data_IF_380813251157
#
_entry.id   IF_380813251157
#
_cell.length_a   1.000
_cell.length_b   1.000
_cell.length_c   1.000
_cell.angle_alpha   90.00
_cell.angle_beta   90.00
_cell.angle_gamma   90.00
#
_symmetry.space_group_name_H-M   'P 1'
#
loop_
_entity.id
_entity.type
_entity.pdbx_description
1 polymer ?
#
# COMPACT_ATOMS: atom_id res chain seq x y z
N UNK A 1 4.26 2.22 -18.34
CA UNK A 1 3.51 0.53 -18.54
C UNK A 1 2.59 0.83 -16.96
N UNK A 2 1.92 0.04 -16.75
CA UNK A 2 0.96 -0.17 -15.33
C UNK A 2 -0.01 -1.09 -15.62
N UNK A 3 -0.80 -1.51 -13.85
CA UNK A 3 -1.49 -2.73 -14.11
C UNK A 3 -2.94 -1.82 -13.52
N UNK A 4 -4.00 -2.32 -13.63
CA UNK A 4 -4.93 -1.66 -13.26
C UNK A 4 -6.28 -2.43 -12.96
N UNK A 5 -6.81 -2.35 -12.11
CA UNK A 5 -8.11 -3.03 -11.28
C UNK A 5 -9.09 -2.56 -11.03
N UNK A 6 -10.43 -3.62 -11.47
CA UNK A 6 -11.60 -2.35 -11.25
C UNK A 6 -11.96 -2.70 -9.92
N UNK A 7 -10.80 -3.28 -8.89
CA UNK A 7 -11.32 -3.13 -7.56
C UNK A 7 -10.30 -2.90 -6.70
N UNK A 8 -10.96 -2.33 -5.14
CA UNK A 8 -9.97 -1.53 -4.47
C UNK A 8 -10.15 -2.20 -3.08
N UNK A 9 -9.21 -3.01 -2.68
CA UNK A 9 -9.53 -3.43 -0.91
C UNK A 9 -9.24 -2.01 0.22
N UNK A 10 -8.41 -1.52 -0.66
CA UNK A 10 -7.71 -0.41 0.44
C UNK A 10 -8.25 0.76 -0.18
N UNK A 11 -9.64 1.75 -0.14
CA UNK A 11 -9.88 2.64 -0.78
C UNK A 11 -9.52 3.99 0.03
N UNK A 12 -8.95 5.25 -0.42
CA UNK A 12 -9.04 6.21 0.59
C UNK A 12 -9.70 7.52 0.26
N UNK A 13 -9.97 8.27 1.36
CA UNK A 13 -10.67 9.42 1.51
C UNK A 13 -11.89 8.75 0.98
N UNK A 14 -12.73 9.30 -0.11
CA UNK A 14 -14.09 9.31 -0.57
C UNK A 14 -14.65 8.20 -1.25
N UNK A 15 -13.48 7.55 -1.93
CA UNK A 15 -13.24 6.10 -2.86
C UNK A 15 -13.88 5.02 -2.29
N UNK A 16 -14.65 4.42 -2.79
CA UNK A 16 -15.47 3.33 -3.18
C UNK A 16 -14.55 1.93 -3.64
N UNK A 17 -14.62 1.12 -3.02
CA UNK A 17 -13.93 -0.06 -3.46
C UNK A 17 -14.00 -0.28 -5.51
N UNK A 18 -15.10 -0.31 -5.42
CA UNK A 18 -15.76 0.15 -7.21
C UNK A 18 -14.94 1.49 -7.81
N UNK A 19 -14.15 1.79 -7.48
CA UNK A 19 -13.73 2.82 -7.90
C UNK A 19 -12.40 2.44 -8.74
N UNK A 20 -11.96 1.37 -8.22
CA UNK A 20 -10.68 0.55 -8.75
C UNK A 20 -9.56 1.34 -8.64
N UNK A 21 -8.29 0.93 -9.15
CA UNK A 21 -6.97 1.62 -8.86
C UNK A 21 -6.07 1.21 -10.21
N UNK A 22 -5.37 2.14 -10.13
CA UNK A 22 -4.30 1.82 -11.14
C UNK A 22 -2.39 1.97 -10.89
N UNK A 23 -1.68 1.51 -10.68
CA UNK A 23 -0.39 1.11 -10.45
C UNK A 23 0.29 1.44 -11.87
N UNK A 24 0.98 2.90 -11.96
CA UNK A 24 1.80 3.22 -12.56
C UNK A 24 3.05 3.15 -12.83
N UNK A 25 4.14 2.88 -14.06
CA UNK A 25 5.75 3.29 -13.71
C UNK A 25 6.29 3.40 -15.23
N UNK A 26 7.42 4.30 -14.84
CA UNK A 26 8.00 4.42 -16.60
C UNK A 26 8.96 2.41 -16.76
N UNK A 27 8.94 2.93 -17.73
CA UNK A 27 9.77 1.05 -18.15
C UNK A 27 8.94 0.20 -18.30
N UNK A 28 9.06 -1.04 -18.35
CA UNK A 28 8.61 -2.16 -18.93
C UNK A 28 8.02 -2.69 -17.45
N UNK A 29 6.80 -3.54 -17.52
CA UNK A 29 5.87 -4.19 -16.72
C UNK A 29 5.95 -4.41 -15.50
N UNK A 30 7.49 -5.27 -15.26
CA UNK A 30 8.55 -5.90 -14.65
C UNK A 30 8.38 -5.35 -13.31
N UNK A 31 8.24 -3.77 -13.12
CA UNK A 31 8.52 -2.91 -12.69
C UNK A 31 7.30 -3.44 -11.44
N UNK A 32 6.56 -2.73 -12.33
CA UNK A 32 4.85 -3.20 -10.93
C UNK A 32 4.60 -4.16 -11.10
N UNK A 33 5.12 -4.85 -11.30
CA UNK A 33 4.00 -7.04 -10.96
C UNK A 33 5.40 -7.41 -9.82
N UNK A 34 6.58 -6.56 -9.52
CA UNK A 34 7.54 -6.91 -8.87
C UNK A 34 7.46 -6.25 -7.72
N UNK A 35 6.42 -5.63 -7.72
CA UNK A 35 5.67 -4.75 -6.27
C UNK A 35 6.39 -3.37 -6.29
N UNK A 36 7.73 -3.13 -6.58
CA UNK A 36 8.63 -2.03 -6.47
C UNK A 36 7.66 -0.78 -6.55
N UNK A 37 8.30 0.52 -6.01
CA UNK A 37 7.67 1.79 -5.96
C UNK A 37 7.20 2.57 -7.28
N UNK A 38 6.00 2.02 -7.40
CA UNK A 38 5.48 2.47 -8.59
C UNK A 38 4.79 3.64 -7.75
N UNK A 39 3.67 4.46 -9.16
CA UNK A 39 2.73 5.56 -8.63
C UNK A 39 1.34 4.81 -8.96
N UNK A 40 1.03 5.01 -7.69
CA UNK A 40 -0.80 4.52 -7.34
C UNK A 40 -1.90 5.80 -7.22
N UNK A 41 -2.52 5.67 -8.50
CA UNK A 41 -3.92 6.64 -8.75
C UNK A 41 -5.06 5.72 -8.62
N UNK A 42 -6.74 6.71 -8.44
CA UNK A 42 -7.52 5.93 -8.73
C UNK A 42 -8.32 6.40 -10.17
N UNK A 43 -8.40 6.25 -11.32
CA UNK A 43 -8.66 6.37 -12.69
C UNK A 43 -10.10 7.74 -12.81
N UNK A 44 -11.07 7.39 -11.65
CA UNK A 44 -12.04 8.10 -11.57
C UNK A 44 -11.79 9.05 -10.55
N UNK A 45 -10.62 9.41 -9.90
CA UNK A 45 -10.22 10.59 -9.04
C UNK A 45 -8.48 10.34 -8.97
N UNK A 46 -8.48 11.19 -10.21
CA UNK A 46 -6.58 10.89 -10.76
C UNK A 46 -6.12 12.14 -9.70
N UNK A 47 -7.08 13.33 -9.15
CA UNK A 47 -6.38 14.34 -8.22
C UNK A 47 -6.29 13.81 -7.02
N UNK A 48 -7.00 12.73 -6.71
CA UNK A 48 -6.39 12.48 -5.06
C UNK A 48 -5.29 11.83 -4.90
N UNK A 49 -4.16 11.91 -4.67
CA UNK A 49 -2.69 12.04 -3.68
C UNK A 49 -3.12 11.34 -2.18
N UNK A 50 -3.24 10.46 -1.49
CA UNK A 50 -3.15 10.19 -0.21
C UNK A 50 -1.59 10.64 0.64
N UNK A 51 -0.53 11.05 -0.21
CA UNK A 51 0.62 10.88 -0.06
C UNK A 51 1.54 12.18 -0.09
N UNK A 52 1.92 12.72 1.20
CA UNK A 52 2.72 13.99 1.66
C UNK A 52 3.77 14.27 0.48
N UNK A 53 4.23 15.00 0.10
CA UNK A 53 5.11 15.95 -1.06
C UNK A 53 6.29 14.47 -0.26
N UNK A 54 6.90 15.25 0.59
CA UNK A 54 8.08 14.54 1.29
C UNK A 54 8.47 13.06 0.96
N UNK A 55 7.18 12.39 0.88
CA UNK A 55 7.31 10.91 0.76
C UNK A 55 6.68 10.34 -0.43
N UNK A 56 6.31 11.54 -1.59
CA UNK A 56 6.51 11.30 -2.91
C UNK A 56 7.85 11.56 -3.10
N UNK A 57 8.52 12.60 -2.80
CA UNK A 57 10.06 12.64 -3.24
C UNK A 57 10.82 11.57 -3.24
N UNK A 58 10.69 10.68 -1.61
CA UNK A 58 11.59 10.15 -0.87
C UNK A 58 11.07 8.81 -1.54
N UNK A 59 10.22 8.14 -2.05
CA UNK A 59 9.46 7.11 -2.71
C UNK A 59 9.42 7.01 -4.22
N UNK A 60 9.69 7.90 -4.56
CA UNK A 60 9.51 8.10 -6.00
C UNK A 60 10.54 6.99 -6.31
N UNK A 61 9.93 6.13 -8.00
CA UNK A 61 10.51 5.44 -8.63
C UNK A 61 12.38 6.29 -9.04
N UNK A 62 13.27 5.30 -8.89
CA UNK A 62 14.66 5.51 -8.86
C UNK A 62 15.10 4.77 -10.13
N UNK A 63 14.87 3.89 -10.91
CA UNK A 63 14.96 2.98 -11.49
C UNK A 63 14.10 2.45 -12.44
N UNK A 64 14.10 2.02 -13.40
CA UNK A 64 13.45 1.44 -14.62
C UNK A 64 14.04 0.09 -14.92
N UNK A 65 13.18 -0.68 -15.31
CA UNK A 65 13.81 -1.40 -16.86
C UNK A 65 13.08 -1.45 -17.96
N UNK A 66 14.48 -1.65 -18.42
CA UNK A 66 14.31 -1.61 -20.21
C UNK A 66 15.32 -2.48 -21.19
N UNK A 67 14.60 -2.66 -22.53
CA UNK A 67 15.32 -3.86 -23.49
C UNK A 67 16.56 -3.09 -23.45
N UNK A 68 17.84 -3.95 -23.44
CA UNK A 68 18.98 -3.18 -24.49
C UNK A 68 18.99 -3.78 -25.47
N UNK A 69 18.69 -2.79 -26.44
CA UNK A 69 18.73 -2.77 -27.85
C UNK A 69 19.91 -2.97 -28.62
N UNK A 70 21.29 -2.54 -27.90
CA UNK A 70 22.59 -2.90 -28.50
C UNK A 70 22.87 -4.22 -28.16
N UNK A 71 22.32 -4.72 -26.84
CA UNK A 71 23.27 -6.49 -26.85
C UNK A 71 22.84 -6.85 -27.65
N UNK A 72 23.48 -7.54 -28.16
CA UNK A 72 23.24 -8.41 -30.10
C UNK A 72 23.54 -10.22 -29.08
N UNK A 73 24.40 -10.22 -28.26
CA UNK A 73 24.91 -11.04 -27.78
C UNK A 73 24.10 -11.92 -26.41
N UNK A 74 22.97 -11.91 -26.24
CA UNK A 74 22.62 -12.90 -24.55
C UNK A 74 22.13 -14.13 -24.83
N UNK A 75 22.40 -14.73 -23.65
CA UNK A 75 22.22 -16.12 -23.38
C UNK A 75 20.96 -16.35 -22.60
N UNK A 76 19.90 -16.43 -23.43
CA UNK A 76 18.49 -16.93 -23.21
C UNK A 76 18.29 -18.24 -22.08
N UNK A 77 19.24 -19.32 -22.85
CA UNK A 77 19.36 -20.73 -21.86
C UNK A 77 19.58 -20.79 -20.31
N UNK A 78 20.73 -19.85 -19.95
CA UNK A 78 21.24 -19.53 -19.11
C UNK A 78 20.75 -18.12 -18.33
N UNK A 79 20.49 -17.26 -18.84
CA UNK A 79 20.13 -15.75 -18.18
C UNK A 79 18.31 -15.51 -18.15
N UNK A 80 17.82 -16.42 -19.02
CA UNK A 80 16.41 -16.61 -19.22
C UNK A 80 15.58 -15.13 -19.86
N UNK A 81 14.37 -14.71 -19.45
CA UNK A 81 13.98 -13.71 -19.75
C UNK A 81 14.32 -12.46 -19.48
N UNK A 82 15.35 -12.43 -18.39
CA UNK A 82 16.02 -11.44 -17.90
C UNK A 82 17.62 -10.75 -18.52
N UNK A 83 17.66 -11.77 -19.64
CA UNK A 83 19.02 -11.70 -20.44
C UNK A 83 19.79 -10.26 -21.26
N UNK A 84 17.98 -9.77 -22.38
CA UNK A 84 18.10 -8.27 -22.31
C UNK A 84 17.63 -7.27 -21.71
N UNK A 85 17.54 -7.26 -20.34
CA UNK A 85 16.89 -6.56 -19.51
C UNK A 85 17.90 -5.60 -18.93
N UNK A 86 18.15 -4.37 -18.97
CA UNK A 86 19.08 -3.39 -18.15
C UNK A 86 17.90 -2.59 -16.84
N UNK A 87 18.63 -2.57 -15.90
CA UNK A 87 18.53 -1.74 -14.86
C UNK A 87 19.02 -0.21 -15.14
N UNK A 88 18.13 0.84 -16.18
CA UNK A 88 18.55 2.38 -15.96
C UNK A 88 17.61 3.07 -14.87
N UNK A 89 18.90 4.16 -14.62
CA UNK A 89 18.15 5.39 -12.88
C UNK A 89 17.51 5.96 -13.79
N UNK A 90 16.49 6.68 -13.41
CA UNK A 90 15.64 7.75 -13.89
C UNK A 90 16.18 9.24 -14.28
N UNK A 91 17.84 9.30 -13.54
CA UNK A 91 18.58 10.65 -13.65
C UNK A 91 19.57 10.36 -15.31
N UNK A 92 19.75 8.77 -15.79
CA UNK A 92 20.26 8.63 -16.44
C UNK A 92 19.74 9.04 -18.16
N UNK A 93 18.22 8.24 -17.82
CA UNK A 93 17.49 8.28 -19.01
C UNK A 93 16.48 9.66 -18.97
N UNK A 94 16.80 10.76 -17.87
CA UNK A 94 16.53 12.12 -18.10
C UNK A 94 17.54 12.77 -19.32
N UNK A 95 18.20 12.34 -19.71
CA UNK A 95 18.78 12.91 -20.82
C UNK A 95 18.47 12.23 -22.42
N UNK A 96 17.80 11.73 -22.30
CA UNK A 96 16.79 11.17 -23.47
C UNK A 96 15.91 12.13 -23.72
N UNK A 97 15.32 13.00 -22.67
CA UNK A 97 14.22 13.60 -22.94
C UNK A 97 12.23 13.20 -23.30
N UNK A 98 12.93 12.07 -22.92
CA UNK A 98 11.55 11.67 -22.80
C UNK A 98 10.34 10.97 -21.82
N UNK A 99 10.78 11.92 -20.86
CA UNK A 99 10.14 11.78 -19.17
C UNK A 99 9.23 12.78 -19.03
N UNK A 100 8.73 13.82 -19.88
CA UNK A 100 8.56 14.90 -19.74
C UNK A 100 7.23 14.76 -19.23
N UNK A 101 6.31 13.96 -19.48
CA UNK A 101 5.01 13.17 -19.43
C UNK A 101 4.87 12.51 -18.25
N UNK A 102 5.48 12.05 -17.05
CA UNK A 102 6.02 11.32 -16.60
C UNK A 102 6.41 11.36 -15.07
N UNK A 103 7.52 12.82 -15.27
CA UNK A 103 7.73 13.06 -14.19
C UNK A 103 7.44 14.94 -13.71
N UNK A 104 7.75 15.18 -12.45
CA UNK A 104 8.00 16.46 -11.92
C UNK A 104 9.10 16.57 -11.42
N UNK A 105 9.83 17.96 -11.23
CA UNK A 105 10.89 18.44 -10.85
C UNK A 105 10.76 19.18 -9.24
N UNK A 106 11.06 18.31 -8.39
CA UNK A 106 10.92 19.08 -7.32
C UNK A 106 12.30 20.43 -6.98
N UNK A 107 11.28 21.66 -6.94
CA UNK A 107 11.86 22.63 -6.27
C UNK A 107 11.95 23.00 -4.79
N UNK A 108 13.72 22.80 -4.82
CA UNK A 108 13.79 22.78 -3.27
C UNK A 108 13.71 24.75 -2.36
N UNK A 109 13.31 25.09 -3.57
CA UNK A 109 13.20 26.53 -2.73
C UNK A 109 12.03 26.99 -2.55
N UNK A 110 11.13 26.24 -3.01
CA UNK A 110 9.61 26.63 -3.27
C UNK A 110 9.17 25.43 -2.08
N UNK A 111 10.18 24.30 -2.26
CA UNK A 111 9.28 22.95 -1.55
C UNK A 111 7.99 22.57 -2.45
N UNK A 112 8.32 22.42 -3.47
CA UNK A 112 6.77 22.01 -4.69
C UNK A 112 7.49 21.56 -5.64
N UNK A 113 6.62 20.48 -6.01
CA UNK A 113 6.61 19.89 -7.12
C UNK A 113 5.97 20.67 -8.99
N UNK A 114 6.79 21.16 -9.60
CA UNK A 114 6.73 21.52 -11.33
C UNK A 114 6.91 20.17 -12.11
N UNK A 115 5.67 20.26 -12.53
CA UNK A 115 5.79 18.99 -13.76
C UNK A 115 6.55 19.46 -14.82
N UNK A 116 6.90 18.45 -15.07
CA UNK A 116 7.84 18.28 -16.41
C UNK A 116 9.41 18.02 -15.92
N UNK A 117 10.32 17.37 -16.98
CA UNK A 117 11.74 17.63 -16.84
C UNK A 117 12.86 18.32 -16.95
N UNK A 118 12.17 19.70 -17.40
CA UNK A 118 13.15 20.75 -18.11
C UNK A 118 13.52 21.88 -16.71
N UNK A 119 13.26 21.56 -15.55
CA UNK A 119 13.94 22.08 -14.44
C UNK A 119 15.29 21.80 -13.78
N UNK A 120 15.94 22.56 -13.48
CA UNK A 120 16.72 21.94 -12.19
C UNK A 120 16.64 20.78 -11.28
N UNK A 121 16.87 19.71 -10.29
CA UNK A 121 16.07 19.13 -9.33
C UNK A 121 16.18 17.65 -9.48
N UNK A 122 15.89 17.32 -8.30
CA UNK A 122 15.28 15.82 -8.64
C UNK A 122 13.89 15.77 -9.28
N UNK A 123 14.04 14.10 -10.16
CA UNK A 123 13.22 13.95 -11.09
C UNK A 123 12.13 13.15 -9.83
N UNK A 124 11.11 13.37 -9.67
CA UNK A 124 9.86 12.60 -9.11
C UNK A 124 8.60 11.92 -9.92
N UNK A 125 8.64 10.60 -10.39
CA UNK A 125 7.98 9.98 -11.19
C UNK A 125 6.67 10.28 -10.32
N UNK A 126 5.39 10.84 -10.92
CA UNK A 126 3.82 10.92 -10.41
C UNK A 126 3.13 11.10 -11.54
N UNK A 127 3.42 11.50 -12.87
CA UNK A 127 2.81 11.35 -14.11
C UNK A 127 1.66 12.39 -13.84
N UNK A 128 2.18 13.99 -13.01
CA UNK A 128 1.35 14.86 -13.25
C UNK A 128 0.77 15.58 -14.41
N UNK A 129 1.88 15.81 -15.41
CA UNK A 129 1.22 15.78 -16.68
C UNK A 129 0.24 15.13 -17.38
N UNK A 130 -0.30 13.77 -17.14
CA UNK A 130 -1.21 12.86 -17.89
C UNK A 130 -2.45 12.91 -16.37
N UNK A 131 -2.26 13.03 -15.42
CA UNK A 131 -2.87 12.77 -14.61
C UNK A 131 -4.00 14.46 -13.62
N UNK A 132 -3.11 15.46 -14.11
CA UNK A 132 -3.65 16.29 -13.67
C UNK A 132 -3.90 17.28 -14.89
N UNK A 133 -3.38 17.47 -15.78
CA UNK A 133 -2.88 18.42 -16.64
C UNK A 133 -3.80 17.37 -18.18
N UNK A 134 -4.05 16.40 -17.69
CA UNK A 134 -4.75 15.80 -18.50
C UNK A 134 -4.44 15.33 -20.36
N UNK A 135 -2.43 15.43 -20.36
CA UNK A 135 -1.94 15.43 -21.58
C UNK A 135 -2.57 14.33 -22.83
N UNK A 136 -2.88 13.23 -21.78
CA UNK A 136 -3.26 12.25 -22.27
C UNK A 136 -4.40 11.45 -21.51
N UNK A 137 -5.85 11.41 -22.19
CA UNK A 137 -7.14 10.80 -21.47
C UNK A 137 -6.76 9.41 -20.52
N UNK A 138 -5.70 9.07 -20.06
CA UNK A 138 -5.22 7.71 -19.18
C UNK A 138 -6.35 7.61 -18.47
N UNK A 139 -6.65 8.62 -17.24
CA UNK A 139 -7.59 7.89 -16.28
C UNK A 139 -9.16 7.69 -16.96
N UNK A 140 -9.51 8.77 -17.66
CA UNK A 140 -10.74 8.00 -18.39
C UNK A 140 -10.55 6.97 -19.46
N UNK A 141 -9.81 6.56 -19.98
CA UNK A 141 -9.39 5.47 -20.77
C UNK A 141 -9.60 4.21 -19.83
N UNK A 142 -9.12 3.87 -18.72
CA UNK A 142 -8.65 3.16 -17.74
C UNK A 142 -10.36 3.03 -16.97
N UNK A 143 -11.39 3.92 -16.86
CA UNK A 143 -12.32 4.10 -15.92
C UNK A 143 -12.99 3.41 -17.26
N UNK A 144 -13.17 3.62 -18.62
CA UNK A 144 -14.08 3.07 -19.31
C UNK A 144 -13.60 1.25 -19.88
N UNK A 145 -12.45 1.41 -19.78
CA UNK A 145 -11.94 -0.17 -20.34
C UNK A 145 -12.39 -1.11 -19.14
N UNK A 146 -11.65 -0.65 -17.20
CA UNK A 146 -11.79 -1.56 -16.34
C UNK A 146 -13.78 -1.56 -16.08
N UNK A 147 -14.84 -1.02 -16.46
CA UNK A 147 -15.99 -1.15 -16.31
C UNK A 147 -16.21 -1.86 -17.61
N UNK A 148 -16.02 -1.71 -18.23
CA UNK A 148 -15.89 -2.63 -19.74
C UNK A 148 -15.72 -4.42 -19.20
N UNK A 149 -15.03 -4.34 -18.98
CA UNK A 149 -14.04 -5.81 -18.71
C UNK A 149 -14.48 -6.58 -17.44
N UNK A 150 -15.03 -5.61 -16.69
CA UNK A 150 -15.96 -6.01 -15.22
C UNK A 150 -17.41 -6.32 -15.76
N UNK A 151 -17.84 -5.63 -16.39
CA UNK A 151 -19.33 -6.03 -16.91
C UNK A 151 -19.36 -7.54 -17.45
N UNK A 152 -18.30 -7.43 -18.89
CA UNK A 152 -18.26 -8.65 -20.26
C UNK A 152 -17.54 -9.81 -19.18
N UNK A 153 -16.97 -9.80 -17.80
CA UNK A 153 -16.60 -11.24 -17.24
C UNK A 153 -17.72 -11.66 -16.23
N UNK A 154 -18.36 -10.87 -15.50
CA UNK A 154 -18.81 -10.82 -14.18
C UNK A 154 -18.48 -11.00 -13.19
N UNK A 155 -17.19 -10.30 -13.09
CA UNK A 155 -16.67 -10.26 -12.08
C UNK A 155 -15.13 -8.85 -12.10
N UNK A 156 -14.95 -8.75 -10.92
CA UNK A 156 -13.47 -8.04 -10.82
C UNK A 156 -12.29 -8.43 -11.95
N UNK A 157 -11.73 -8.12 -12.47
CA UNK A 157 -10.45 -7.52 -13.68
C UNK A 157 -9.30 -6.69 -12.91
N UNK A 158 -8.27 -7.13 -13.52
CA UNK A 158 -6.95 -6.78 -13.47
C UNK A 158 -6.42 -6.80 -15.06
N UNK A 159 -6.06 -5.59 -15.35
CA UNK A 159 -5.38 -5.35 -16.62
C UNK A 159 -4.19 -4.86 -16.69
N UNK A 160 -3.56 -5.31 -17.92
CA UNK A 160 -1.58 -5.10 -17.74
C UNK A 160 -1.91 -3.80 -19.25
N UNK A 161 -1.35 -2.99 -19.04
CA UNK A 161 -1.13 -2.03 -19.82
C UNK A 161 0.56 -1.12 -20.18
N UNK A 162 0.18 -0.65 -21.72
CA UNK A 162 1.18 0.52 -21.60
C UNK A 162 0.98 1.58 -23.23
N UNK A 163 2.13 2.45 -22.61
CA UNK A 163 1.47 3.56 -23.41
C UNK A 163 2.43 4.41 -23.89
N UNK A 164 2.78 4.26 -25.20
CA UNK A 164 3.73 5.34 -25.98
C UNK A 164 3.10 6.03 -26.12
N UNK A 165 3.95 7.33 -25.54
CA UNK A 165 3.72 8.70 -25.96
C UNK A 165 4.26 9.15 -27.13
N UNK A 166 4.51 8.61 -28.26
CA UNK A 166 4.80 8.79 -29.68
C UNK A 166 3.74 9.34 -30.47
N UNK A 167 3.18 10.27 -31.06
CA UNK A 167 2.28 10.39 -31.75
C UNK A 167 2.28 9.27 -32.82
N UNK A 168 0.62 8.50 -32.69
CA UNK A 168 0.42 7.12 -33.59
C UNK A 168 -0.33 7.78 -34.79
N UNK A 169 -0.70 7.01 -35.59
CA UNK A 169 -1.67 7.06 -36.97
C UNK A 169 -2.22 8.70 -36.88
N UNK A 170 -2.97 8.94 -35.85
CA UNK A 170 -4.00 10.16 -35.85
C UNK A 170 -3.16 11.12 -34.96
N UNK A 171 -1.91 11.32 -35.07
CA UNK A 171 -1.32 12.06 -34.04
C UNK A 171 -1.96 12.00 -32.28
N UNK A 172 -2.35 10.97 -31.53
CA UNK A 172 -2.48 10.90 -30.17
C UNK A 172 -1.47 9.48 -29.57
N UNK A 173 -0.72 9.93 -28.57
CA UNK A 173 -0.61 8.44 -28.08
C UNK A 173 -1.07 6.83 -27.99
N UNK A 174 -0.57 5.78 -28.15
CA UNK A 174 -1.23 4.62 -28.45
C UNK A 174 -1.23 4.16 -27.20
N UNK A 175 -2.37 3.88 -27.07
CA UNK A 175 -2.50 3.04 -25.47
C UNK A 175 -2.92 1.23 -26.16
N UNK A 176 -1.41 0.35 -25.26
CA UNK A 176 -1.79 -0.56 -25.47
C UNK A 176 -2.21 -1.98 -24.25
N UNK A 177 -3.09 -2.53 -24.62
CA UNK A 177 -3.68 -3.46 -23.76
C UNK A 177 -3.00 -4.78 -23.78
N UNK A 178 -2.50 -5.05 -22.71
CA UNK A 178 -1.38 -5.92 -22.79
C UNK A 178 -1.61 -7.18 -22.42
N UNK A 179 -2.30 -7.66 -21.55
CA UNK A 179 -3.68 -8.44 -20.68
C UNK A 179 -4.56 -7.91 -20.02
N UNK A 180 -5.68 -9.21 -20.08
CA UNK A 180 -7.00 -9.00 -19.12
C UNK A 180 -7.24 -9.97 -18.19
N UNK A 181 -6.96 -10.21 -17.17
CA UNK A 181 -7.06 -11.36 -16.00
C UNK A 181 -8.56 -11.29 -15.35
N UNK A 182 -9.87 -11.65 -14.72
CA UNK A 182 -10.35 -12.02 -13.85
C UNK A 182 -10.04 -12.08 -12.61
N UNK A 183 -10.05 -11.21 -11.18
CA UNK A 183 -9.53 -11.01 -9.88
C UNK A 183 -9.62 -12.20 -9.19
N UNK A 184 -9.84 -13.35 -9.82
CA UNK A 184 -9.93 -15.07 -8.84
C UNK A 184 -8.65 -14.66 -7.80
N UNK A 185 -8.37 -14.04 -6.90
CA UNK A 185 -7.77 -14.62 -5.88
C UNK A 185 -9.04 -15.51 -4.95
N UNK A 186 -8.67 -16.67 -4.21
CA UNK A 186 -9.63 -17.27 -3.21
C UNK A 186 -9.56 -16.86 -1.91
N UNK A 187 -8.84 -15.65 -1.70
CA UNK A 187 -9.28 -14.68 -1.07
C UNK A 187 -10.54 -13.72 -1.29
N UNK A 188 -10.31 -13.75 -2.52
CA UNK A 188 -11.46 -12.83 -3.05
C UNK A 188 -13.09 -12.84 -3.16
N UNK A 189 -13.09 -14.39 -3.40
CA UNK A 189 -14.33 -15.23 -3.14
C UNK A 189 -14.85 -15.49 -1.68
N UNK A 190 -14.09 -15.30 -0.32
CA UNK A 190 -14.47 -15.46 0.34
C UNK A 190 -15.40 -14.27 0.40
N UNK A 191 -16.61 -14.38 0.61
CA UNK A 191 -18.02 -13.63 0.73
C UNK A 191 -17.65 -13.90 3.07
N UNK A 192 -16.87 -13.50 3.61
CA UNK A 192 -16.94 -13.72 4.86
C UNK A 192 -18.23 -12.66 5.23
N UNK A 193 -19.07 -13.83 5.71
CA UNK A 193 -20.39 -13.59 6.69
C UNK A 193 -19.87 -12.85 7.90
N UNK A 194 -18.82 -11.91 8.07
CA UNK A 194 -18.97 -11.39 9.78
C UNK A 194 -19.81 -11.08 10.40
N UNK A 195 -21.04 -10.65 9.78
CA UNK A 195 -22.24 -10.78 10.46
C UNK A 195 -22.44 -11.99 11.24
N UNK A 196 -22.41 -13.30 10.61
CA UNK A 196 -23.05 -14.63 10.62
C UNK A 196 -21.73 -15.09 11.56
N UNK A 197 -20.20 -14.72 11.91
CA UNK A 197 -19.75 -15.14 12.78
C UNK A 197 -19.58 -15.15 14.24
N UNK A 198 -19.64 -15.68 14.60
CA UNK A 198 -19.89 -15.44 16.40
C UNK A 198 -18.59 -14.86 17.06
N UNK A 199 -19.90 -14.06 17.63
CA UNK A 199 -18.81 -13.23 18.58
C UNK A 199 -17.89 -13.64 20.16
N UNK A 200 -17.93 -14.59 20.11
CA UNK A 200 -17.69 -15.40 21.28
C UNK A 200 -16.13 -15.35 21.41
N UNK A 201 -15.40 -14.61 22.32
CA UNK A 201 -13.51 -14.93 22.61
C UNK A 201 -13.36 -13.50 21.22
N UNK A 202 -14.14 -12.53 21.27
CA UNK A 202 -13.96 -10.90 20.45
C UNK A 202 -12.81 -10.60 20.80
N UNK A 203 -11.18 -10.16 20.34
CA UNK A 203 -10.69 -9.55 20.22
C UNK A 203 -11.04 -8.31 19.76
N UNK A 204 -10.80 -8.12 18.38
CA UNK A 204 -11.43 -7.10 17.36
C UNK A 204 -12.32 -6.98 16.78
N UNK A 205 -13.42 -5.60 16.67
CA UNK A 205 -14.13 -6.02 15.39
C UNK A 205 -13.71 -4.24 14.81
N UNK A 206 -13.84 -4.29 13.78
CA UNK A 206 -14.41 -2.99 13.03
C UNK A 206 -15.24 -2.97 11.55
N UNK A 207 -15.76 -1.21 11.55
CA UNK A 207 -16.61 -1.28 10.32
C UNK A 207 -15.85 -0.31 9.62
N UNK A 208 -14.18 0.04 9.67
CA UNK A 208 -13.42 0.52 9.12
C UNK A 208 -12.29 0.01 9.15
N UNK A 209 -11.69 -1.10 7.99
CA UNK A 209 -10.77 -1.70 7.71
C UNK A 209 -10.65 -2.25 6.58
N UNK A 210 -9.03 -2.58 6.39
CA UNK A 210 -8.49 -2.70 4.62
C UNK A 210 -8.19 -3.95 4.80
N UNK A 211 -8.10 -4.54 3.77
CA UNK A 211 -7.46 -5.80 3.41
C UNK A 211 -8.48 -7.11 3.26
N UNK A 212 -7.85 -8.50 2.72
CA UNK A 212 -9.53 -8.87 2.38
C UNK A 212 -9.00 -10.23 2.43
N UNK A 213 -10.06 -11.86 3.06
CA UNK A 213 -9.45 -12.87 3.33
C UNK A 213 -9.19 -13.34 4.71
N UNK A 214 -8.60 -14.09 5.27
CA UNK A 214 -8.89 -14.74 6.15
C UNK A 214 -7.33 -15.28 6.99
N UNK A 215 -6.80 -15.27 8.10
CA UNK A 215 -6.03 -15.80 8.88
C UNK A 215 -6.08 -16.54 9.68
N UNK A 216 -5.12 -17.72 9.84
CA UNK A 216 -5.40 -18.53 11.21
C UNK A 216 -4.43 -18.77 11.49
N UNK A 217 -2.90 -18.43 11.62
CA UNK A 217 -1.47 -19.44 11.70
C UNK A 217 -1.32 -18.25 12.49
N UNK A 218 -1.62 -16.77 12.60
CA UNK A 218 -0.70 -16.15 14.12
C UNK A 218 -1.74 -16.39 15.12
N UNK A 219 -0.15 -16.56 16.73
CA UNK A 219 -0.66 -17.00 17.82
C UNK A 219 0.25 -15.45 18.53
N UNK A 220 0.75 -14.45 18.16
CA UNK A 220 1.45 -13.86 18.40
C UNK A 220 0.88 -12.21 18.52
N UNK A 221 0.95 -11.15 18.98
CA UNK A 221 0.52 -9.76 19.32
C UNK A 221 1.30 -9.04 19.90
N UNK A 222 2.60 -7.98 19.12
CA UNK A 222 3.22 -7.22 19.68
C UNK A 222 1.90 -5.61 20.13
N UNK A 223 1.91 -5.56 20.93
CA UNK A 223 1.14 -3.82 21.70
C UNK A 223 1.75 -3.06 22.12
N UNK A 224 1.48 -1.89 22.51
CA UNK A 224 1.83 -0.31 22.85
C UNK A 224 0.94 -0.99 23.87
N UNK A 225 1.01 -0.72 25.22
CA UNK A 225 0.40 -0.86 26.57
C UNK A 225 -0.21 0.66 26.89
N UNK A 226 -1.11 0.47 26.80
CA UNK A 226 -2.23 2.31 26.86
C UNK A 226 -1.99 2.93 28.05
N UNK A 227 -1.20 2.16 29.04
CA UNK A 227 -1.10 2.36 30.40
C UNK A 227 0.29 3.20 30.77
N UNK A 228 0.87 2.82 29.80
CA UNK A 228 2.56 3.53 29.79
C UNK A 228 2.70 4.33 28.43
N UNK A 229 1.71 4.41 27.73
CA UNK A 229 1.81 4.95 26.36
C UNK A 229 1.99 6.32 26.80
N UNK A 230 3.20 7.56 26.48
CA UNK A 230 3.49 8.63 26.75
C UNK A 230 3.81 9.43 24.98
N UNK A 231 2.44 10.13 24.69
CA UNK A 231 2.66 10.66 23.58
C UNK A 231 4.71 11.44 23.29
N UNK A 232 4.83 11.60 24.42
CA UNK A 232 6.30 12.58 23.86
C UNK A 232 7.35 11.17 23.77
N UNK A 233 7.12 10.34 23.77
CA UNK A 233 7.41 9.48 23.75
C UNK A 233 7.58 8.28 22.80
N UNK A 234 7.18 8.80 22.04
CA UNK A 234 6.79 8.15 19.87
C UNK A 234 8.34 7.30 19.91
N UNK A 235 9.53 7.89 19.81
CA UNK A 235 10.03 7.31 19.11
C UNK A 235 10.97 6.22 20.19
N UNK A 236 10.56 6.49 21.71
CA UNK A 236 11.33 5.70 21.93
C UNK A 236 10.82 4.16 21.87
N UNK A 237 9.00 4.41 21.55
CA UNK A 237 7.75 3.01 21.22
C UNK A 237 8.19 2.41 20.04
N UNK A 238 8.57 3.62 18.73
CA UNK A 238 9.13 2.92 17.37
C UNK A 238 10.33 2.42 17.75
N UNK A 239 11.44 2.60 18.55
CA UNK A 239 12.88 1.79 18.69
C UNK A 239 12.29 0.03 19.20
N UNK A 240 11.13 0.29 20.47
CA UNK A 240 10.75 -0.68 21.17
C UNK A 240 9.98 -1.69 19.97
N UNK A 241 9.48 -1.90 19.37
CA UNK A 241 8.65 -2.11 18.10
C UNK A 241 9.63 -2.92 17.31
N UNK A 242 10.45 -2.05 16.50
CA UNK A 242 11.26 -2.42 15.58
C UNK A 242 12.63 -3.71 16.53
N UNK A 243 12.74 -3.46 17.60
CA UNK A 243 13.63 -4.68 18.02
C UNK A 243 12.89 -6.20 18.00
N UNK A 244 11.48 -6.05 18.75
CA UNK A 244 10.48 -7.07 18.75
C UNK A 244 10.53 -7.54 16.95
N UNK A 245 9.85 -6.64 16.13
CA UNK A 245 10.04 -6.96 14.80
C UNK A 245 11.27 -7.95 14.19
N UNK A 246 12.50 -7.44 14.54
CA UNK A 246 14.03 -7.91 13.92
C UNK A 246 13.63 -9.59 14.66
N UNK A 247 13.52 -9.43 16.26
CA UNK A 247 13.04 -11.04 16.49
C UNK A 247 12.25 -11.90 16.12
N UNK A 248 11.12 -10.85 15.47
CA UNK A 248 9.99 -11.88 14.79
C UNK A 248 10.49 -12.51 13.80
N UNK A 249 11.33 -12.04 12.81
CA UNK A 249 12.36 -11.77 11.39
C UNK A 249 12.52 -12.98 11.62
N UNK A 250 13.96 -13.14 12.95
CA UNK A 250 14.95 -13.93 12.97
C UNK A 250 14.28 -15.19 13.50
N UNK A 251 13.28 -15.52 13.86
CA UNK A 251 11.86 -16.76 14.39
C UNK A 251 11.39 -17.25 13.09
N UNK A 252 10.89 -16.34 11.79
CA UNK A 252 10.32 -16.45 11.17
C UNK A 252 8.74 -16.52 11.53
N UNK A 253 8.59 -16.14 12.19
CA UNK A 253 6.94 -15.56 12.49
C UNK A 253 6.50 -14.10 12.34
N UNK A 254 5.22 -14.53 12.34
CA UNK A 254 4.01 -12.95 11.73
C UNK A 254 3.60 -12.75 12.86
N UNK A 255 2.59 -11.53 13.15
CA UNK A 255 2.24 -10.99 14.25
C UNK A 255 1.05 -9.95 13.79
N UNK A 256 0.38 -10.38 14.65
CA UNK A 256 -0.95 -8.83 14.71
C UNK A 256 0.08 -7.30 15.57
N UNK A 257 -0.09 -6.34 15.09
CA UNK A 257 0.63 -5.16 15.67
C UNK A 257 -0.81 -4.06 16.21
N UNK A 258 -0.59 -3.63 17.56
CA UNK A 258 -1.96 -2.75 18.00
C UNK A 258 -0.81 -1.99 18.57
N UNK A 259 -1.15 -0.61 18.33
CA UNK A 259 -1.44 0.72 19.17
C UNK A 259 -1.57 1.86 18.62
N UNK A 260 -1.50 2.93 19.67
CA UNK A 260 -2.42 4.29 19.32
C UNK A 260 -1.84 5.28 18.73
N UNK A 261 -2.96 5.40 18.25
CA UNK A 261 -2.76 6.61 16.83
C UNK A 261 -2.00 6.01 15.74
N UNK A 262 -1.83 7.12 15.05
CA UNK A 262 -0.80 6.71 13.20
C UNK A 262 0.03 5.92 13.42
N UNK A 263 0.28 5.22 12.69
CA UNK A 263 1.77 4.17 12.74
C UNK A 263 2.45 4.80 11.01
N UNK A 264 3.80 5.24 11.60
CA UNK A 264 4.36 5.87 10.24
C UNK A 264 4.27 7.39 9.64
N UNK A 265 3.13 7.57 11.08
CA UNK A 265 3.21 9.63 11.11
C UNK A 265 4.26 9.93 11.70
N UNK A 266 4.83 11.41 10.81
CA UNK A 266 6.28 11.59 10.70
C UNK A 266 5.73 12.92 12.21
N UNK A 267 4.52 13.30 12.34
CA UNK A 267 3.91 13.87 13.45
C UNK A 267 4.01 12.92 14.87
N UNK A 268 4.87 12.95 15.20
CA UNK A 268 4.83 12.26 16.77
C UNK A 268 3.96 12.54 17.58
N UNK A 269 3.14 13.85 17.44
CA UNK A 269 2.06 14.31 18.27
C UNK A 269 0.55 13.30 17.97
N UNK A 270 0.71 12.71 16.76
CA UNK A 270 -0.67 12.10 16.29
C UNK A 270 -0.19 10.78 15.99
N UNK A 271 1.09 10.23 15.94
CA UNK A 271 1.06 8.92 15.78
C UNK A 271 2.63 8.86 16.25
N UNK A 272 3.02 7.09 15.81
CA UNK A 272 4.19 6.62 16.33
C UNK A 272 5.29 6.35 15.07
N UNK A 273 6.43 7.15 14.68
CA UNK A 273 6.95 7.44 13.95
C UNK A 273 8.20 5.82 13.35
N UNK A 274 7.41 4.94 13.28
CA UNK A 274 7.45 3.47 12.59
C UNK A 274 7.87 3.58 11.13
N UNK A 275 9.04 3.16 11.04
CA UNK A 275 9.08 2.72 9.00
C UNK A 275 9.23 1.71 8.54
N UNK A 276 8.41 1.32 7.51
CA UNK A 276 7.88 0.02 7.18
C UNK A 276 9.00 -1.44 7.39
N UNK A 277 10.14 -0.93 7.61
CA UNK A 277 11.05 -2.00 7.98
C UNK A 277 11.17 -1.97 9.05
N UNK A 278 10.71 -1.40 9.96
CA UNK A 278 10.31 -1.41 11.86
C UNK A 278 9.00 -2.63 11.99
N UNK A 279 8.02 -2.91 11.38
CA UNK A 279 7.14 -3.57 11.42
C UNK A 279 6.70 -4.49 9.87
N UNK A 280 7.59 -5.00 9.46
CA UNK A 280 7.78 -5.92 8.23
C UNK A 280 6.74 -7.12 7.97
N UNK A 281 6.65 -7.60 9.42
CA UNK A 281 6.62 -9.00 9.92
C UNK A 281 4.78 -8.69 10.88
N UNK A 282 4.57 -7.72 10.72
CA UNK A 282 3.34 -7.60 10.84
C UNK A 282 1.98 -7.60 9.64
N UNK A 283 1.30 -8.51 9.96
CA UNK A 283 0.49 -9.02 8.88
C UNK A 283 -0.77 -8.37 9.32
N UNK A 284 -1.10 -8.07 10.83
CA UNK A 284 -2.56 -6.67 10.67
C UNK A 284 -1.78 -5.64 11.64
N UNK A 285 -2.61 -4.57 11.60
CA UNK A 285 -2.17 -3.52 11.72
C UNK A 285 -3.07 -2.72 12.29
N UNK A 286 -3.55 -2.78 14.00
CA UNK A 286 -4.70 -1.69 14.09
C UNK A 286 -4.25 -0.45 15.12
N UNK A 287 -4.85 0.49 14.70
CA UNK A 287 -5.01 1.90 14.72
C UNK A 287 -5.50 2.07 16.28
N UNK A 288 -5.05 2.24 17.65
CA UNK A 288 -6.27 2.99 18.38
C UNK A 288 -6.37 4.20 18.52
N UNK A 289 -7.72 4.72 18.40
CA UNK A 289 -8.04 5.92 19.25
C UNK A 289 -7.44 5.87 20.89
N UNK A 290 -7.06 7.04 21.17
CA UNK A 290 -6.93 7.24 23.15
C UNK A 290 -7.78 8.51 23.12
N UNK A 291 -8.19 8.60 24.31
CA UNK A 291 -8.75 10.20 25.06
C UNK A 291 -8.32 11.38 24.30
N UNK A 292 -7.28 11.57 24.33
CA UNK A 292 -6.00 12.79 24.23
C UNK A 292 -5.21 12.61 23.00
N UNK A 293 -5.43 11.35 22.24
CA UNK A 293 -4.72 10.79 20.81
C UNK A 293 -5.52 10.34 20.01
N UNK A 294 -6.09 11.21 18.50
CA UNK A 294 -7.66 10.85 18.14
C UNK A 294 -6.74 10.21 16.87
N UNK A 295 -7.32 9.71 16.07
CA UNK A 295 -6.51 8.84 14.81
C UNK A 295 -7.31 9.96 13.48
N UNK A 296 -6.47 10.77 13.35
CA UNK A 296 -6.53 11.70 11.51
C UNK A 296 -6.56 10.41 10.67
N UNK A 297 -7.09 11.04 9.44
CA UNK A 297 -7.47 10.07 8.26
C UNK A 297 -6.08 10.04 7.16
N UNK A 298 -4.86 9.67 7.47
CA UNK A 298 -3.61 9.97 6.42
C UNK A 298 -2.90 9.08 6.47
N UNK A 299 -2.75 8.28 5.52
CA UNK A 299 -2.02 7.32 5.46
C UNK A 299 -0.23 7.65 4.33
N UNK A 300 0.65 7.57 4.97
CA UNK A 300 1.70 7.59 4.41
C UNK A 300 2.24 6.96 3.24
N UNK A 301 3.18 7.63 1.96
CA UNK A 301 2.77 6.73 0.66
C UNK A 301 3.08 5.09 0.92
N UNK A 302 4.26 4.92 1.05
CA UNK A 302 5.31 3.57 1.50
C UNK A 302 4.88 3.02 1.92
N UNK A 303 4.05 3.24 3.27
CA UNK A 303 3.70 2.56 4.52
C UNK A 303 2.06 2.04 3.78
N UNK A 304 1.88 2.92 3.13
CA UNK A 304 0.18 2.83 2.05
C UNK A 304 0.69 1.47 1.05
N UNK A 305 1.68 1.84 0.37
CA UNK A 305 1.97 0.62 -0.78
C UNK A 305 2.29 -0.75 0.03
N UNK A 306 3.54 -0.82 0.98
CA UNK A 306 3.79 -2.37 1.46
C UNK A 306 2.38 -2.96 1.74
N UNK A 307 1.44 -1.78 2.45
CA UNK A 307 0.44 -2.51 3.39
C UNK A 307 -0.90 -3.20 2.27
N UNK A 308 -1.02 -2.77 0.94
CA UNK A 308 -1.42 -2.90 -0.24
C UNK A 308 -0.62 -4.62 -1.05
N UNK A 309 0.44 -4.19 -0.84
CA UNK A 309 1.32 -5.20 -1.75
C UNK A 309 1.34 -6.62 -1.33
N UNK A 310 1.64 -6.39 0.08
CA UNK A 310 1.73 -7.47 1.45
C UNK A 310 0.28 -8.32 2.00
N UNK A 311 -0.75 -7.28 1.33
CA UNK A 311 -2.20 -7.95 1.61
C UNK A 311 -2.23 -8.00 3.30
N UNK A 312 -1.98 -6.91 3.90
CA UNK A 312 -1.95 -6.59 5.44
C UNK A 312 -2.97 -5.97 5.37
N UNK A 313 -3.86 -6.58 6.72
CA UNK A 313 -5.11 -6.20 7.40
C UNK A 313 -4.93 -4.55 8.19
N UNK A 314 -5.63 -4.07 8.12
CA UNK A 314 -5.31 -2.54 8.67
C UNK A 314 -6.74 -2.01 9.27
N UNK A 315 -6.55 -1.40 10.46
CA UNK A 315 -7.83 -1.39 11.29
C UNK A 315 -7.66 -0.31 11.50
N UNK A 316 -8.59 0.77 11.76
CA UNK A 316 -8.69 2.00 12.26
C UNK A 316 -9.70 1.74 14.12
N UNK A 317 -9.80 1.74 15.12
CA UNK A 317 -10.31 1.60 16.23
C UNK A 317 -10.55 3.17 16.80
N UNK A 318 -11.56 4.07 16.45
CA UNK A 318 -11.52 5.47 16.90
C UNK A 318 -11.92 5.20 18.54
N UNK A 319 -11.42 6.18 19.61
CA UNK A 319 -11.83 6.35 20.35
C UNK A 319 -13.46 6.13 20.82
N UNK A 320 -13.87 5.20 21.42
CA UNK A 320 -15.57 5.47 22.04
C UNK A 320 -16.17 4.95 21.05
N UNK A 321 -15.82 4.60 20.17
CA UNK A 321 -16.52 3.82 18.58
C UNK A 321 -17.63 3.11 19.14
N UNK A 322 -18.81 3.48 18.39
CA UNK A 322 -19.77 2.01 18.60
C UNK A 322 -19.48 0.95 17.75
N UNK A 323 -19.25 1.30 16.50
CA UNK A 323 -18.94 0.00 15.40
C UNK A 323 -18.02 -0.34 15.22
N UNK A 324 -16.88 -0.30 16.17
CA UNK A 324 -15.10 -0.58 16.70
C UNK A 324 -15.20 -0.42 17.70
N UNK A 325 -14.49 -1.57 18.02
CA UNK A 325 -13.71 -2.13 19.42
C UNK A 325 -12.51 -3.17 19.75
N UNK A 326 -11.75 -3.04 20.60
CA UNK A 326 -10.52 -3.74 20.67
C UNK A 326 -9.95 -4.00 22.08
N UNK A 327 -10.55 -5.20 22.33
CA UNK A 327 -10.41 -5.87 23.90
C UNK A 327 -8.97 -5.88 24.36
N UNK A 328 -8.43 -4.65 24.99
CA UNK A 328 -6.74 -4.99 25.98
C UNK A 328 -6.95 -5.98 26.58
N UNK A 329 -7.56 -5.66 27.29
CA UNK A 329 -7.87 -6.59 29.12
C UNK A 329 -7.86 -8.50 28.31
N UNK A 330 -8.32 -8.82 27.19
CA UNK A 330 -7.64 -9.96 27.08
C UNK A 330 -6.41 -10.21 26.25
N UNK A 331 -5.81 -9.22 26.10
CA UNK A 331 -4.47 -9.47 26.24
C UNK A 331 -3.67 -9.53 27.07
N UNK A 332 -3.80 -8.38 28.27
CA UNK A 332 -3.45 -8.61 29.47
C UNK A 332 -3.76 -10.13 30.47
N UNK A 333 -4.33 -11.21 29.68
CA UNK A 333 -4.59 -12.41 30.49
C UNK A 333 -3.68 -13.17 29.42
N UNK A 334 -3.22 -13.05 28.60
CA UNK A 334 -2.35 -13.89 27.54
C UNK A 334 -0.93 -14.40 28.12
N UNK A 335 -0.39 -15.20 27.77
CA UNK A 335 1.05 -15.50 28.09
C UNK A 335 1.72 -13.98 28.02
N UNK A 336 2.51 -13.78 28.57
CA UNK A 336 3.80 -12.47 28.54
C UNK A 336 4.90 -13.23 27.82
N UNK A 337 5.41 -12.75 26.76
CA UNK A 337 6.51 -13.53 26.52
C UNK A 337 7.89 -12.54 26.60
N UNK A 338 7.47 -10.85 26.03
CA UNK A 338 8.60 -10.11 26.54
C UNK A 338 7.75 -8.83 27.14
N UNK A 339 8.35 -8.02 27.86
CA UNK A 339 7.66 -6.62 28.19
C UNK A 339 9.06 -5.66 27.99
N UNK A 340 8.78 -4.45 27.96
CA UNK A 340 9.54 -3.56 27.16
C UNK A 340 9.15 -2.08 28.28
N UNK A 341 9.22 -1.14 27.81
CA UNK A 341 8.72 0.49 28.80
C UNK A 341 7.38 0.42 27.93
N UNK A 342 7.41 0.44 26.99
CA UNK A 342 5.55 0.75 26.35
C UNK A 342 4.92 -0.54 25.83
N UNK A 343 6.06 -1.51 25.38
CA UNK A 343 5.76 -2.42 24.42
C UNK A 343 5.51 -3.95 25.34
N UNK A 344 4.50 -4.52 24.92
CA UNK A 344 4.41 -5.90 25.52
C UNK A 344 3.82 -6.74 24.06
N UNK A 345 4.77 -8.43 24.05
CA UNK A 345 4.71 -9.35 23.19
C UNK A 345 4.03 -10.22 23.96
N UNK A 346 2.67 -10.60 23.73
CA UNK A 346 2.03 -11.79 24.43
C UNK A 346 1.31 -12.60 22.94
N UNK A 347 1.38 -13.99 23.88
CA UNK A 347 1.56 -15.08 22.98
C UNK A 347 0.35 -16.22 23.19
N UNK A 348 -0.64 -15.94 22.32
CA UNK A 348 -2.06 -16.95 22.47
C UNK A 348 -1.77 -18.55 22.57
N UNK A 349 -2.56 -19.43 23.29
CA UNK A 349 -2.43 -20.70 23.42
C UNK A 349 -2.71 -21.52 21.88
N UNK A 350 -3.86 -20.57 21.34
CA UNK A 350 -4.46 -21.06 20.16
C UNK A 350 -4.29 -19.91 19.07
N UNK A 351 -3.99 -20.09 17.79
CA UNK A 351 -3.91 -19.54 16.57
C UNK A 351 -5.33 -18.48 16.46
N UNK A 352 -5.11 -16.92 16.46
CA UNK A 352 -5.90 -16.06 16.00
C UNK A 352 -7.04 -16.29 15.06
N UNK A 353 -8.24 -16.27 14.64
CA UNK A 353 -8.49 -16.36 13.38
C UNK A 353 -9.54 -14.79 13.10
N UNK A 354 -8.47 -13.94 12.01
CA UNK A 354 -8.59 -13.14 11.64
C UNK A 354 -9.61 -13.42 10.35
N UNK A 355 -10.89 -12.37 10.19
CA UNK A 355 -11.77 -12.29 8.92
C UNK A 355 -11.56 -10.51 8.81
N UNK A 356 -11.32 -10.72 7.23
CA UNK A 356 -11.48 -9.04 6.63
C UNK A 356 -12.13 -9.30 5.32
N UNK A 357 -12.98 -8.37 5.20
CA UNK A 357 -13.94 -8.67 4.14
C UNK A 357 -14.06 -6.69 3.82
N UNK A 358 -12.93 -6.74 2.90
CA UNK A 358 -12.90 -5.63 2.14
C UNK A 358 -13.35 -4.85 1.58
N UNK A 359 -14.88 -5.65 1.06
CA UNK A 359 -15.91 -5.28 0.39
C UNK A 359 -16.87 -4.65 1.79
N UNK A 360 -17.18 -4.92 2.32
CA UNK A 360 -17.83 -4.52 3.43
C UNK A 360 -17.22 -3.74 4.47
N UNK A 361 -16.09 -3.68 4.38
CA UNK A 361 -14.79 -2.62 5.16
C UNK A 361 -14.80 -3.28 6.27
N UNK A 362 -15.49 -4.45 7.20
CA UNK A 362 -15.63 -4.75 7.97
C UNK A 362 -14.44 -6.13 8.38
N UNK A 363 -13.68 -5.99 9.59
CA UNK A 363 -13.00 -6.84 10.41
C UNK A 363 -13.23 -7.42 11.53
N UNK A 364 -12.89 -8.93 11.48
CA UNK A 364 -12.86 -9.52 13.03
C UNK A 364 -11.67 -10.15 13.33
N UNK A 365 -11.41 -10.45 14.49
CA UNK A 365 -10.07 -10.85 15.23
C UNK A 365 -10.45 -11.74 16.38
N UNK A 366 -10.91 -12.67 16.54
CA UNK A 366 -11.36 -14.08 17.36
C UNK A 366 -10.17 -15.01 17.95
N UNK A 367 -10.29 -15.08 18.99
CA UNK A 367 -8.85 -16.30 20.20
C UNK A 367 -9.74 -17.61 20.50
#
# INVERSE_FOLDING_TARGET
>A
SGVAQSYNFYPVSYMEPEDGFSVAAVGLGTYVVGGESAFRFCPRYPAINPTDLKDQIRDSQRFFYALDMEMNDFDLAKDGEDAAIKRISIREAEKDGTLENSVSTYDMENDTLIPGSNQQGPKVVDFANILKYKTVPLPDTLEVLLKLFHDAMGSPVEIEYAIDMEPGEKGWPTFYLLQIKPLIRIEDQVDIDIDAASRENLLMYAERGMGNGQIKDIEDIIYVDPQTFDRLKTKEIAREINQLNKKMEELGKEYILIGPGRWGSRDHFTGIPVLWANISKARIIIEMGLKDFPLDGSLGSHFFHNVTSMNVGYFSVPYNSRVASVDIDVLKKQKLIEEKQFVKHVQFNQPLTVLMNGRKRKGLITY
#
